data_IF_038766844223
#
_entry.id   IF_038766844223
#
_cell.length_a   1.000
_cell.length_b   1.000
_cell.length_c   1.000
_cell.angle_alpha   90.00
_cell.angle_beta   90.00
_cell.angle_gamma   90.00
#
_symmetry.space_group_name_H-M   'P 1'
#
loop_
_entity.id
_entity.type
_entity.pdbx_description
1 polymer ?
#
# COMPACT_ATOMS: atom_id res chain seq x y z
N UNK A 1 -0.29 19.06 -2.27
CA UNK A 1 -0.50 18.02 -2.58
C UNK A 1 -1.09 16.91 -1.28
N UNK A 2 -0.24 17.34 -0.64
CA UNK A 2 -0.59 16.24 0.68
C UNK A 2 -1.64 16.06 1.08
N UNK A 3 -2.00 17.33 1.58
CA UNK A 3 -3.53 18.33 2.72
C UNK A 3 -4.96 17.97 1.56
N UNK A 4 -4.15 17.68 -0.06
CA UNK A 4 -5.24 17.84 -0.85
C UNK A 4 -6.16 16.20 -0.97
N UNK A 5 -4.30 15.07 -0.78
CA UNK A 5 -5.10 13.91 -0.48
C UNK A 5 -5.53 13.49 0.65
N UNK A 6 -5.71 14.34 1.85
CA UNK A 6 -6.12 13.36 2.87
C UNK A 6 -7.07 12.50 3.14
N UNK A 7 -8.50 13.29 2.55
CA UNK A 7 -9.81 12.34 2.26
C UNK A 7 -9.38 10.86 1.85
N UNK A 8 -8.76 11.16 0.82
CA UNK A 8 -8.49 9.59 0.26
C UNK A 8 -8.16 8.94 1.02
N UNK A 9 -6.24 9.42 1.85
CA UNK A 9 -5.82 8.65 2.72
C UNK A 9 -6.62 8.40 3.59
N UNK A 10 -6.90 9.12 4.39
CA UNK A 10 -8.66 8.47 5.62
C UNK A 10 -9.41 7.25 5.04
N UNK A 11 -9.98 7.53 3.95
CA UNK A 11 -10.39 6.13 3.33
C UNK A 11 -10.04 4.82 3.26
N UNK A 12 -8.52 5.21 2.27
CA UNK A 12 -7.42 3.69 2.59
C UNK A 12 -7.30 3.23 3.76
N UNK A 13 -7.26 4.26 5.11
CA UNK A 13 -6.80 3.79 6.26
C UNK A 13 -7.84 2.94 6.92
N UNK A 14 -9.49 3.27 6.33
CA UNK A 14 -10.69 3.03 7.14
C UNK A 14 -11.06 1.87 6.55
N UNK A 15 -10.80 0.93 5.12
CA UNK A 15 -10.43 -0.12 4.22
C UNK A 15 -9.83 -1.12 4.98
N UNK A 16 -8.26 -0.12 5.51
CA UNK A 16 -7.15 -1.36 5.75
C UNK A 16 -7.80 -1.93 7.18
N UNK A 17 -7.85 -0.90 8.26
CA UNK A 17 -8.57 -1.20 9.10
C UNK A 17 -9.58 -2.16 9.52
N UNK A 18 -10.57 -2.92 8.28
CA UNK A 18 -11.33 -3.39 8.28
C UNK A 18 -10.90 -4.79 7.43
N UNK A 19 -9.95 -4.83 6.19
CA UNK A 19 -9.41 -6.00 5.85
C UNK A 19 -7.96 -6.26 5.96
N UNK A 20 -7.25 -5.60 7.34
CA UNK A 20 -5.89 -5.98 7.97
C UNK A 20 -5.85 -4.69 9.04
N UNK A 21 -6.73 -5.46 10.14
CA UNK A 21 -7.03 -4.46 11.55
C UNK A 21 -5.45 -4.70 12.02
N UNK A 22 -4.70 -5.59 12.29
CA UNK A 22 -3.08 -5.92 12.67
C UNK A 22 -2.49 -4.75 12.46
N UNK A 23 -2.25 -5.16 11.00
CA UNK A 23 -1.48 -3.98 9.91
C UNK A 23 -1.98 -2.54 10.32
N UNK A 24 -3.32 -2.26 9.92
CA UNK A 24 -3.76 -0.25 10.57
C UNK A 24 -2.81 -0.29 12.17
N UNK A 25 -2.96 -1.23 13.07
CA UNK A 25 -2.62 -1.01 14.64
C UNK A 25 -1.24 -0.71 14.22
N UNK A 26 -0.32 -1.76 13.77
CA UNK A 26 1.05 -1.58 13.38
C UNK A 26 1.62 -0.31 13.20
N UNK A 27 0.59 0.15 11.85
CA UNK A 27 1.16 1.42 10.97
C UNK A 27 0.72 3.05 11.91
N UNK A 28 -0.60 2.33 12.61
CA UNK A 28 -0.64 3.80 13.38
C UNK A 28 0.60 3.51 14.83
N UNK A 29 1.05 2.65 15.12
CA UNK A 29 2.22 2.59 16.01
C UNK A 29 3.43 3.34 15.51
N UNK A 30 3.62 3.07 14.67
CA UNK A 30 4.98 3.18 13.69
C UNK A 30 5.14 4.83 13.43
N UNK A 31 4.27 5.59 12.79
CA UNK A 31 3.81 6.53 12.55
C UNK A 31 3.72 7.62 14.16
N UNK A 32 3.22 6.62 15.26
CA UNK A 32 3.31 7.36 16.70
C UNK A 32 4.60 7.37 16.69
N UNK A 33 5.66 6.28 17.02
CA UNK A 33 6.61 6.22 17.28
C UNK A 33 7.96 7.37 16.75
N UNK A 34 7.59 7.44 15.52
CA UNK A 34 8.14 8.51 14.49
C UNK A 34 7.73 10.00 15.00
N UNK A 35 6.77 10.07 15.28
CA UNK A 35 6.20 11.69 15.70
C UNK A 35 6.89 11.87 16.98
N UNK A 36 7.19 11.01 17.67
CA UNK A 36 7.71 11.20 18.77
C UNK A 36 9.30 11.12 19.07
N UNK A 37 9.99 10.89 17.84
CA UNK A 37 11.28 11.34 17.35
C UNK A 37 11.22 12.88 17.23
N UNK A 38 12.54 13.70 18.03
CA UNK A 38 12.77 14.68 17.68
C UNK A 38 12.84 14.79 15.32
N UNK A 39 13.66 14.04 15.60
CA UNK A 39 14.50 14.10 13.85
C UNK A 39 13.82 13.88 12.82
N UNK A 40 12.33 13.17 13.36
CA UNK A 40 10.84 12.44 12.26
C UNK A 40 10.36 13.40 12.63
N UNK A 41 9.67 13.95 13.45
CA UNK A 41 8.52 14.65 13.75
C UNK A 41 7.85 15.69 13.21
N UNK A 42 9.24 16.39 12.20
CA UNK A 42 8.58 17.40 11.33
C UNK A 42 8.13 16.77 9.68
N UNK A 43 8.42 15.70 9.57
CA UNK A 43 8.29 15.19 8.31
C UNK A 43 6.89 14.47 8.60
N UNK A 44 6.73 14.09 9.77
CA UNK A 44 5.11 13.03 10.06
C UNK A 44 3.96 13.86 10.08
N UNK A 45 4.39 15.21 10.65
CA UNK A 45 3.37 16.09 11.26
C UNK A 45 2.05 16.31 10.53
N UNK A 46 2.75 16.79 9.04
CA UNK A 46 1.75 16.00 8.25
C UNK A 46 1.31 15.48 7.34
N UNK A 47 1.76 14.43 7.24
CA UNK A 47 1.73 13.19 6.79
C UNK A 47 0.46 12.31 6.78
N UNK A 48 -0.39 12.23 6.10
CA UNK A 48 -1.66 12.17 5.83
C UNK A 48 -2.00 10.68 5.76
N UNK A 49 -1.14 9.60 5.78
CA UNK A 49 -1.44 8.93 4.84
C UNK A 49 -1.42 7.39 6.15
N UNK A 50 -1.77 6.12 6.61
CA UNK A 50 -1.26 5.34 7.67
C UNK A 50 -0.29 4.46 7.16
N UNK A 51 0.30 4.64 5.48
CA UNK A 51 1.37 3.80 6.03
C UNK A 51 2.71 5.43 5.77
N UNK A 52 3.65 4.50 6.09
CA UNK A 52 5.08 5.39 6.66
C UNK A 52 5.53 5.93 4.81
N UNK A 53 4.91 5.30 4.10
CA UNK A 53 5.39 5.27 2.26
C UNK A 53 4.87 5.14 1.73
N UNK A 54 4.91 6.42 0.56
CA UNK A 54 3.94 6.57 -0.22
C UNK A 54 4.75 6.49 -1.30
N UNK A 55 4.80 6.02 -2.37
CA UNK A 55 5.56 5.92 -3.92
C UNK A 55 4.50 6.42 -4.92
N UNK A 56 4.81 7.71 -5.68
CA UNK A 56 4.27 7.91 -7.03
C UNK A 56 4.96 6.90 -8.03
N UNK A 57 3.76 6.35 -8.92
CA UNK A 57 4.62 5.77 -9.65
C UNK A 57 3.56 6.27 -11.05
N UNK A 58 4.43 6.29 -13.01
CA UNK A 58 3.94 7.30 -13.90
C UNK A 58 4.29 6.57 -14.57
N UNK A 59 3.32 5.52 -15.53
CA UNK A 59 4.01 5.00 -16.67
C UNK A 59 4.44 4.28 -16.87
N UNK A 60 4.80 3.57 -15.66
CA UNK A 60 5.87 2.11 -15.58
C UNK A 60 5.02 0.78 -15.67
N UNK A 61 5.77 0.02 -16.53
CA UNK A 61 5.20 -1.35 -16.63
C UNK A 61 6.46 -2.28 -15.81
N UNK A 62 5.97 -3.49 -15.13
CA UNK A 62 6.69 -3.70 -14.09
C UNK A 62 6.56 -5.22 -14.70
N UNK A 63 8.08 -6.24 -14.86
CA UNK A 63 8.35 -7.46 -15.12
C UNK A 63 7.62 -8.31 -13.87
N UNK A 64 7.98 -9.60 -13.90
CA UNK A 64 7.20 -10.03 -13.08
C UNK A 64 8.21 -10.07 -11.46
N UNK A 65 7.78 -9.94 -10.78
CA UNK A 65 8.44 -9.38 -9.78
C UNK A 65 8.00 -10.28 -7.90
N UNK A 66 8.55 -9.87 -7.27
CA UNK A 66 8.42 -9.84 -5.81
C UNK A 66 8.76 -8.15 -5.64
N UNK A 67 7.94 -7.36 -4.03
CA UNK A 67 8.64 -6.60 -3.40
C UNK A 67 9.33 -6.78 -2.50
N UNK A 68 10.61 -5.90 -2.93
CA UNK A 68 11.60 -6.21 -1.35
C UNK A 68 11.39 -5.33 -0.56
N UNK A 69 11.55 -6.06 0.95
CA UNK A 69 11.12 -5.05 1.99
C UNK A 69 9.53 -5.54 2.58
N UNK A 70 9.55 -5.05 3.90
CA UNK A 70 7.92 -5.71 4.07
C UNK A 70 8.19 -7.12 4.56
N UNK A 71 7.35 -7.04 5.59
CA UNK A 71 6.69 -8.23 6.23
C UNK A 71 6.16 -9.06 5.38
N UNK A 72 5.65 -10.72 4.90
CA UNK A 72 4.68 -11.12 4.23
C UNK A 72 3.51 -10.94 4.58
N UNK A 73 3.23 -10.90 5.82
CA UNK A 73 2.05 -10.71 6.64
C UNK A 73 1.28 -9.05 5.91
N UNK A 74 2.36 -8.54 5.51
CA UNK A 74 1.53 -7.11 4.88
C UNK A 74 1.21 -6.71 3.92
N UNK A 75 -0.02 -6.01 3.64
CA UNK A 75 -0.39 -5.61 2.49
C UNK A 75 0.21 -4.26 2.20
N UNK A 76 0.55 -4.48 0.69
CA UNK A 76 0.31 -3.22 0.17
C UNK A 76 -1.01 -2.61 -0.84
N UNK A 77 -1.12 -1.29 -0.59
CA UNK A 77 -2.50 -0.89 -1.32
C UNK A 77 -1.74 -0.28 -2.35
N UNK A 78 -2.51 -0.40 -3.56
CA UNK A 78 -2.72 0.31 -4.89
C UNK A 78 -3.51 0.91 -4.95
N UNK A 79 -3.40 2.94 -4.82
CA UNK A 79 -4.57 3.55 -6.00
C UNK A 79 -4.24 4.15 -6.92
N UNK A 80 -4.66 3.69 -7.77
CA UNK A 80 -4.73 3.65 -9.70
C UNK A 80 -5.28 4.54 -9.68
N UNK A 81 -5.25 5.53 -10.37
CA UNK A 81 -5.21 6.80 -11.02
C UNK A 81 -4.81 7.49 -12.40
N UNK A 82 -5.20 8.60 -12.99
CA UNK A 82 -5.00 8.62 -14.04
C UNK A 82 -5.93 8.52 -15.07
N UNK A 83 -5.82 8.16 -16.59
CA UNK A 83 -6.93 7.92 -17.49
C UNK A 83 -6.89 6.77 -17.63
N UNK A 84 -5.79 5.97 -17.82
CA UNK A 84 -5.36 4.20 -18.30
C UNK A 84 -6.94 3.28 -17.76
N UNK A 85 -7.57 3.00 -18.64
CA UNK A 85 -8.69 2.06 -18.51
C UNK A 85 -8.22 0.37 -18.68
N UNK A 86 -7.24 0.42 -19.19
CA UNK A 86 -7.01 -1.16 -19.40
C UNK A 86 -6.04 -1.76 -19.18
N UNK A 87 -5.00 -0.95 -18.11
CA UNK A 87 -4.12 -1.35 -17.54
C UNK A 87 -4.56 -2.49 -16.07
N UNK A 88 -4.15 -3.77 -16.06
CA UNK A 88 -4.09 -5.21 -14.82
C UNK A 88 -2.90 -5.09 -14.51
N UNK A 89 -3.15 -5.28 -13.43
CA UNK A 89 -2.56 -6.32 -12.21
C UNK A 89 -1.89 -7.63 -12.33
N UNK A 90 -1.12 -8.56 -13.02
CA UNK A 90 -1.23 -10.07 -13.09
C UNK A 90 -0.31 -10.41 -11.98
N UNK A 91 -1.13 -11.88 -11.50
CA UNK A 91 -0.73 -12.47 -10.07
C UNK A 91 -0.31 -13.93 -10.28
N UNK A 92 0.60 -14.23 -10.77
CA UNK A 92 1.23 -15.34 -10.94
C UNK A 92 0.61 -16.77 -9.80
N UNK A 93 0.60 -16.51 -8.60
CA UNK A 93 0.61 -17.45 -7.94
C UNK A 93 -1.29 -17.76 -7.46
N UNK A 94 -2.05 -16.60 -7.93
CA UNK A 94 -3.20 -16.97 -8.40
C UNK A 94 -4.08 -16.86 -9.49
N UNK A 95 -3.32 -17.20 -10.22
CA UNK A 95 -3.64 -16.53 -11.84
C UNK A 95 -4.84 -16.01 -12.05
N UNK A 96 -4.62 -14.59 -11.37
CA UNK A 96 -5.29 -13.43 -11.28
C UNK A 96 -4.86 -12.57 -12.06
N UNK A 97 -5.61 -11.68 -13.16
CA UNK A 97 -5.53 -10.59 -13.84
C UNK A 97 -6.37 -9.57 -13.32
N UNK A 98 -6.19 -8.65 -12.14
CA UNK A 98 -6.61 -8.09 -11.82
C UNK A 98 -6.87 -6.17 -12.93
N UNK A 99 -8.22 -6.21 -13.39
CA UNK A 99 -8.42 -4.53 -14.00
C UNK A 99 -8.13 -3.41 -12.64
N UNK A 100 -7.26 -2.53 -13.13
CA UNK A 100 -6.63 -1.26 -12.63
C UNK A 100 -7.19 -0.24 -13.20
N UNK A 101 -8.78 0.30 -13.40
CA UNK A 101 -9.24 2.21 -13.79
C UNK A 101 -8.62 2.81 -12.78
N UNK A 102 -8.67 4.18 -13.19
CA UNK A 102 -8.57 4.96 -12.39
C UNK A 102 -9.64 4.66 -11.53
N UNK A 103 -9.63 5.11 -9.98
CA UNK A 103 -10.09 5.11 -8.57
C UNK A 103 -10.45 3.61 -8.00
N UNK A 104 -9.68 2.76 -8.82
CA UNK A 104 -9.65 0.80 -8.18
C UNK A 104 -8.49 1.66 -7.15
N UNK A 105 -8.52 0.71 -5.91
CA UNK A 105 -7.50 0.03 -4.70
C UNK A 105 -7.68 -1.46 -4.63
N UNK A 106 -6.56 -1.73 -4.81
CA UNK A 106 -6.17 -2.98 -4.49
C UNK A 106 -5.43 -2.77 -3.27
N UNK A 107 -5.30 -3.66 -2.55
CA UNK A 107 -4.98 -4.79 -0.99
C UNK A 107 -4.60 -5.85 -1.48
N UNK A 108 -3.15 -6.26 -1.61
CA UNK A 108 -2.55 -7.60 -1.61
C UNK A 108 -1.01 -7.17 -0.82
N UNK A 109 -0.52 -8.78 -1.08
CA UNK A 109 1.27 -8.73 0.08
C UNK A 109 2.05 -8.90 -1.45
N UNK A 110 2.84 -7.91 -2.15
CA UNK A 110 3.49 -7.54 -2.96
C UNK A 110 4.92 -8.48 -2.36
N UNK A 111 5.33 -9.01 -1.07
CA UNK A 111 6.20 -9.08 -0.95
C UNK A 111 6.10 -10.72 -0.85
N UNK A 112 4.93 -11.42 -1.22
CA UNK A 112 4.40 -12.88 -1.33
C UNK A 112 4.55 -13.32 -2.84
N UNK A 113 3.63 -12.48 -3.47
CA UNK A 113 2.87 -13.08 -4.52
C UNK A 113 3.62 -12.14 -5.69
N UNK A 114 3.47 -13.31 -6.66
CA UNK A 114 4.67 -12.97 -7.65
C UNK A 114 4.03 -12.26 -8.70
N UNK A 115 3.94 -10.64 -9.18
CA UNK A 115 3.59 -9.98 -9.68
C UNK A 115 3.83 -8.89 -11.06
N UNK A 116 3.08 -8.49 -11.95
CA UNK A 116 3.73 -7.86 -12.86
C UNK A 116 2.72 -6.75 -13.85
N UNK A 117 2.86 -5.64 -14.29
CA UNK A 117 2.23 -4.80 -15.29
C UNK A 117 2.63 -4.79 -16.24
N UNK A 118 1.72 -5.03 -17.14
CA UNK A 118 2.23 -5.31 -18.60
C UNK A 118 1.96 -3.86 -19.47
N UNK A 119 2.38 -3.50 -20.43
CA UNK A 119 1.65 -2.60 -21.54
C UNK A 119 0.03 -2.69 -21.58
N UNK A 120 0.05 -1.71 -21.81
CA UNK A 120 -1.59 -0.91 -22.29
C UNK A 120 -1.76 -0.40 -23.28
N UNK A 121 -2.58 0.22 -23.57
CA UNK A 121 -2.95 0.87 -24.67
C UNK A 121 -2.33 2.11 -24.92
N UNK A 122 -1.86 2.63 -26.05
CA UNK A 122 -1.34 4.04 -26.35
C UNK A 122 -2.29 4.65 -26.23
N UNK A 123 -1.62 6.10 -26.05
CA UNK A 123 -2.49 7.66 -25.31
C UNK A 123 -2.76 7.60 -23.89
N UNK A 124 -2.90 6.23 -23.22
CA UNK A 124 -3.34 6.62 -21.44
C UNK A 124 -2.10 6.79 -20.76
N UNK A 125 -2.72 7.71 -19.71
CA UNK A 125 -2.04 7.76 -18.34
C UNK A 125 -1.77 7.10 -17.21
N UNK A 126 -0.99 6.08 -17.09
CA UNK A 126 -1.06 5.14 -15.49
C UNK A 126 -0.53 6.29 -14.45
N UNK A 127 -1.04 6.12 -13.41
CA UNK A 127 -0.45 7.23 -12.46
C UNK A 127 -1.12 6.19 -11.35
N UNK A 128 0.32 5.43 -10.44
CA UNK A 128 -0.74 4.94 -8.90
C UNK A 128 0.13 5.58 -7.90
N UNK A 129 -0.53 5.66 -6.52
CA UNK A 129 -0.02 5.87 -5.46
C UNK A 129 0.35 4.25 -4.56
N UNK A 130 1.23 3.93 -4.84
CA UNK A 130 1.83 2.90 -3.75
C UNK A 130 2.13 3.26 -2.37
N UNK A 131 1.42 2.40 -1.59
CA UNK A 131 1.54 2.92 0.11
C UNK A 131 1.94 1.36 0.21
N UNK A 132 2.97 1.24 1.78
CA UNK A 132 3.33 0.37 1.92
C UNK A 132 4.16 0.57 3.42
N UNK A 133 4.52 -0.20 3.94
CA UNK A 133 5.52 -0.55 5.12
C UNK A 133 6.87 -1.28 5.06
N UNK A 134 7.44 -0.79 5.49
CA UNK A 134 9.00 -1.25 5.56
C UNK A 134 9.58 -1.94 7.13
N UNK A 135 9.91 -3.49 6.80
CA UNK A 135 10.40 -3.99 7.64
C UNK A 135 11.39 -3.69 8.49
N UNK A 136 12.26 -2.84 7.84
CA UNK A 136 13.37 -2.27 8.43
C UNK A 136 13.10 -1.16 9.58
N UNK A 137 11.65 -0.43 9.15
CA UNK A 137 11.46 1.15 9.60
C UNK A 137 10.97 0.12 10.87
N UNK A 138 10.07 -0.47 10.80
CA UNK A 138 9.07 -0.96 12.28
C UNK A 138 10.02 -2.13 13.17
N UNK A 139 10.76 -2.28 13.13
CA UNK A 139 11.84 -3.00 13.34
C UNK A 139 12.73 -1.75 14.28
N UNK A 140 13.43 -1.15 13.76
CA UNK A 140 14.05 0.09 14.49
C UNK A 140 12.99 0.86 15.16
N UNK A 141 11.44 1.04 15.31
CA UNK A 141 10.82 1.87 16.37
C UNK A 141 10.49 1.01 17.03
N UNK A 142 10.78 -0.95 17.29
CA UNK A 142 10.46 -1.31 18.44
C UNK A 142 8.52 -1.61 17.64
N UNK A 143 8.08 -1.68 16.44
CA UNK A 143 6.99 -2.19 15.97
C UNK A 143 6.66 -3.99 15.92
N UNK A 144 5.79 -4.05 16.53
CA UNK A 144 5.79 -6.05 15.98
C UNK A 144 5.56 -6.08 14.89
N UNK A 145 5.92 -7.13 14.43
CA UNK A 145 5.52 -7.19 12.68
C UNK A 145 3.81 -7.80 13.06
N UNK A 146 3.01 -7.08 12.24
CA UNK A 146 1.43 -7.83 11.80
C UNK A 146 1.34 -8.89 11.91
N UNK A 147 0.34 -9.54 12.35
CA UNK A 147 -0.48 -10.76 11.84
C UNK A 147 -1.36 -10.68 11.21
N UNK A 148 -1.10 -11.49 10.07
CA UNK A 148 -2.38 -12.06 9.02
C UNK A 148 -4.02 -12.13 9.65
N UNK A 149 -5.17 -11.44 9.10
CA UNK A 149 -6.21 -11.63 9.84
C UNK A 149 -6.82 -13.00 9.69
N UNK A 150 -6.88 -13.76 10.58
CA UNK A 150 -8.02 -14.97 10.51
C UNK A 150 -9.21 -15.04 9.61
N UNK A 151 -9.88 -15.65 9.54
CA UNK A 151 -10.99 -16.01 8.66
C UNK A 151 -11.77 -15.71 10.05
N UNK A 152 -11.91 -16.46 10.99
CA UNK A 152 -12.67 -15.92 12.25
C UNK A 152 -12.63 -14.59 12.58
N UNK A 153 -11.77 -13.59 12.33
CA UNK A 153 -11.80 -12.41 12.50
C UNK A 153 -12.18 -11.30 11.66
N UNK A 154 -12.56 -11.68 10.30
CA UNK A 154 -13.74 -11.26 9.53
C UNK A 154 -14.99 -11.51 9.83
N UNK A 155 -15.54 -12.84 10.61
CA UNK A 155 -17.09 -12.91 11.10
C UNK A 155 -17.31 -12.50 12.05
N UNK A 156 -16.16 -12.16 13.12
CA UNK A 156 -17.06 -11.33 14.43
C UNK A 156 -17.31 -10.26 14.04
#
# INVERSE_FOLDING_TARGET
>A
WLLEITLVQQLLADVLQVVHPHLHEACGQTLSAMRSNPQLQGAVTSWPAIFEVMQLIVNRITPWHQDPGGYPEAYDCLLNLGNCQDARLDIADCLASLSCPPGSVIYFTGKVLIHSVKEWGAGWERVVIGHFTKDMVQDRLGVACPQLPTFHQYLA
#
